data_IF_359633684001
#
_entry.id   IF_359633684001
#
_cell.length_a   1.000
_cell.length_b   1.000
_cell.length_c   1.000
_cell.angle_alpha   90.00
_cell.angle_beta   90.00
_cell.angle_gamma   90.00
#
_symmetry.space_group_name_H-M   'P 1'
#
loop_
_entity.id
_entity.type
_entity.pdbx_description
1 polymer ?
#
# COMPACT_ATOMS: atom_id res chain seq x y z
N UNK A 1 -22.23 -26.52 35.64
CA UNK A 1 -20.36 -26.19 34.39
C UNK A 1 -20.17 -27.43 34.43
N UNK A 2 -19.43 -27.86 33.44
CA UNK A 2 -18.87 -28.84 33.56
C UNK A 2 -17.24 -28.78 33.27
N UNK A 3 -16.46 -29.15 33.74
CA UNK A 3 -15.54 -29.41 33.67
C UNK A 3 -14.47 -30.45 33.58
N UNK A 4 -13.52 -30.36 32.55
CA UNK A 4 -12.40 -30.95 32.29
C UNK A 4 -11.67 -31.60 33.19
N UNK A 5 -11.21 -32.80 33.72
CA UNK A 5 -9.94 -33.08 34.54
C UNK A 5 -9.18 -33.56 34.22
N UNK A 6 -7.92 -33.01 34.29
CA UNK A 6 -6.74 -32.90 33.73
C UNK A 6 -5.97 -33.64 34.90
N UNK A 7 -5.09 -35.00 34.58
CA UNK A 7 -4.24 -35.67 35.99
C UNK A 7 -2.77 -34.82 36.16
N UNK A 8 -2.42 -34.73 37.34
CA UNK A 8 -1.65 -33.75 37.42
C UNK A 8 -0.42 -34.51 37.40
N UNK A 9 0.09 -35.61 37.75
CA UNK A 9 1.50 -36.11 36.67
C UNK A 9 1.75 -36.45 35.49
N UNK A 10 0.32 -35.64 34.61
CA UNK A 10 0.45 -35.73 32.97
C UNK A 10 1.71 -34.45 32.80
N UNK A 11 2.65 -35.10 31.73
CA UNK A 11 3.65 -34.08 31.21
C UNK A 11 2.62 -33.96 29.30
N UNK A 12 2.17 -33.37 28.72
CA UNK A 12 1.07 -32.36 27.70
C UNK A 12 2.58 -32.38 26.70
N UNK A 13 3.25 -33.01 25.76
CA UNK A 13 4.09 -32.81 25.35
C UNK A 13 3.32 -31.68 23.77
N UNK A 14 3.62 -30.77 23.12
CA UNK A 14 2.85 -30.04 22.36
C UNK A 14 4.26 -29.88 21.64
N UNK A 15 4.03 -30.95 19.62
CA UNK A 15 5.04 -30.98 18.96
C UNK A 15 4.52 -29.79 17.95
N UNK A 16 5.22 -28.66 17.81
CA UNK A 16 5.16 -28.05 17.29
C UNK A 16 5.67 -27.49 15.93
N UNK A 17 5.16 -27.04 14.78
CA UNK A 17 5.99 -27.29 12.99
C UNK A 17 7.36 -26.14 13.28
N UNK A 18 6.77 -24.91 14.40
CA UNK A 18 7.36 -23.45 14.19
C UNK A 18 8.28 -23.34 15.19
N UNK A 19 7.80 -23.53 16.76
CA UNK A 19 8.09 -23.60 17.79
C UNK A 19 9.05 -24.70 18.61
N UNK A 20 9.03 -26.18 17.63
CA UNK A 20 9.54 -27.20 18.39
C UNK A 20 8.84 -27.36 19.23
N UNK A 21 9.20 -28.68 20.52
CA UNK A 21 8.92 -29.06 21.39
C UNK A 21 8.29 -28.19 22.81
N UNK A 22 7.50 -28.12 23.03
CA UNK A 22 7.05 -27.90 23.79
C UNK A 22 6.33 -28.19 25.20
N UNK A 23 6.86 -28.52 26.37
CA UNK A 23 6.20 -29.22 27.40
C UNK A 23 5.39 -28.37 28.51
N UNK A 24 4.38 -29.46 28.75
CA UNK A 24 3.71 -28.43 30.08
C UNK A 24 3.45 -29.88 30.94
N UNK A 25 3.11 -29.24 31.93
CA UNK A 25 2.90 -30.16 33.45
C UNK A 25 1.29 -30.07 33.06
N UNK A 26 1.02 -30.79 33.78
CA UNK A 26 -0.88 -31.34 33.86
C UNK A 26 -1.33 -30.34 35.32
N UNK A 27 -0.17 -30.23 36.17
CA UNK A 27 -0.48 -29.61 37.15
C UNK A 27 -0.36 -28.23 37.54
N UNK A 28 0.18 -27.79 36.51
CA UNK A 28 0.43 -26.23 35.79
C UNK A 28 -0.84 -25.68 35.15
N UNK A 29 -1.36 -26.56 34.40
CA UNK A 29 -2.96 -26.57 33.57
C UNK A 29 -3.98 -26.89 34.21
N UNK A 30 -4.00 -27.88 35.55
CA UNK A 30 -5.56 -27.90 36.51
C UNK A 30 -7.21 -27.71 35.67
N UNK A 31 -7.70 -28.15 36.38
CA UNK A 31 -9.14 -28.49 35.51
C UNK A 31 -9.82 -27.37 35.30
N UNK A 32 -10.36 -27.49 34.17
CA UNK A 32 -10.85 -26.59 33.60
C UNK A 32 -12.30 -26.30 33.07
N UNK A 33 -13.13 -25.45 32.82
CA UNK A 33 -14.35 -25.06 32.43
C UNK A 33 -14.77 -25.65 30.75
N UNK A 34 -15.28 -26.67 30.33
CA UNK A 34 -15.92 -27.21 28.92
C UNK A 34 -17.26 -26.56 28.70
N UNK A 35 -17.71 -26.71 29.16
CA UNK A 35 -19.20 -26.24 29.24
C UNK A 35 -19.89 -25.33 30.51
N UNK A 36 -20.29 -24.11 30.04
CA UNK A 36 -20.43 -22.99 31.01
C UNK A 36 -22.06 -23.28 31.54
N UNK A 37 -22.46 -22.90 32.88
CA UNK A 37 -23.78 -23.16 33.42
C UNK A 37 -25.03 -22.69 32.54
N UNK A 38 -24.87 -22.02 31.70
CA UNK A 38 -25.72 -21.97 30.29
C UNK A 38 -25.92 -22.95 29.26
N UNK A 39 -25.08 -23.19 29.64
CA UNK A 39 -24.81 -24.72 28.45
C UNK A 39 -23.92 -24.32 27.75
N UNK A 40 -23.60 -23.16 27.52
CA UNK A 40 -22.91 -23.07 26.40
C UNK A 40 -21.37 -23.71 26.39
N UNK A 41 -20.66 -23.82 25.30
CA UNK A 41 -19.28 -24.81 25.15
C UNK A 41 -18.71 -23.69 25.47
N UNK A 42 -16.96 -23.69 26.04
CA UNK A 42 -16.31 -23.04 26.16
C UNK A 42 -14.89 -23.11 24.83
N UNK A 43 -14.06 -22.12 24.68
CA UNK A 43 -13.24 -22.27 23.71
C UNK A 43 -12.79 -23.47 23.18
N UNK A 44 -11.67 -24.11 24.28
CA UNK A 44 -10.99 -25.04 24.05
C UNK A 44 -12.01 -26.56 23.88
N UNK A 45 -13.00 -26.42 24.18
CA UNK A 45 -13.97 -27.46 24.19
C UNK A 45 -14.63 -27.48 22.64
N UNK A 46 -15.09 -26.19 22.39
CA UNK A 46 -15.50 -25.89 20.97
C UNK A 46 -14.48 -26.22 19.99
N UNK A 47 -13.90 -25.58 20.00
CA UNK A 47 -12.33 -25.61 18.78
C UNK A 47 -12.05 -26.93 18.54
N UNK A 48 -12.15 -27.82 19.49
CA UNK A 48 -11.61 -29.56 19.24
C UNK A 48 -12.33 -29.86 18.84
N UNK A 49 -14.02 -29.67 19.08
CA UNK A 49 -14.99 -31.02 18.24
C UNK A 49 -15.35 -30.13 17.07
N UNK A 50 -15.10 -28.66 16.51
CA UNK A 50 -15.28 -28.24 15.37
C UNK A 50 -13.69 -28.46 14.12
N UNK A 51 -12.77 -28.57 14.72
CA UNK A 51 -11.21 -29.19 14.03
C UNK A 51 -11.81 -30.73 13.61
N UNK A 52 -12.24 -31.45 14.79
CA UNK A 52 -12.05 -32.75 14.41
C UNK A 52 -13.35 -33.22 13.30
N UNK A 53 -14.71 -32.74 13.49
CA UNK A 53 -15.43 -32.58 12.77
C UNK A 53 -15.26 -31.84 11.25
N UNK A 54 -14.56 -30.78 11.43
CA UNK A 54 -14.46 -30.35 9.94
C UNK A 54 -12.82 -31.06 9.49
N UNK A 55 -12.10 -32.27 10.13
CA UNK A 55 -11.19 -32.92 9.42
C UNK A 55 -9.81 -31.46 9.38
N UNK A 56 -9.77 -31.34 10.39
CA UNK A 56 -8.73 -30.09 10.14
C UNK A 56 -7.38 -30.81 10.17
N UNK A 57 -6.32 -31.13 9.60
CA UNK A 57 -4.88 -31.71 9.40
C UNK A 57 -4.05 -30.77 10.38
N UNK A 58 -3.93 -29.46 10.30
CA UNK A 58 -3.09 -28.74 10.87
C UNK A 58 -3.84 -27.11 11.50
N UNK A 59 -3.50 -27.14 12.21
CA UNK A 59 -3.83 -25.76 13.28
C UNK A 59 -2.94 -25.05 13.14
N UNK A 60 -2.66 -23.43 12.61
CA UNK A 60 -2.05 -22.16 12.20
C UNK A 60 -2.55 -21.45 12.93
N UNK A 61 -1.92 -20.72 14.13
CA UNK A 61 -2.43 -19.50 14.68
C UNK A 61 -1.49 -18.91 15.25
N UNK A 62 -1.95 -17.64 15.68
CA UNK A 62 -0.72 -16.81 16.67
C UNK A 62 0.26 -17.25 17.34
N UNK A 63 0.99 -17.51 18.08
CA UNK A 63 1.72 -18.29 19.17
C UNK A 63 1.21 -17.30 20.75
N UNK A 64 0.38 -16.39 20.68
CA UNK A 64 -0.15 -16.41 22.01
C UNK A 64 -1.28 -17.14 22.41
N UNK A 65 -2.06 -17.73 21.54
CA UNK A 65 -2.54 -19.58 21.82
C UNK A 65 -1.63 -20.98 21.69
N UNK A 66 -0.06 -20.62 22.25
CA UNK A 66 0.23 -21.70 22.43
C UNK A 66 -0.12 -22.72 23.85
N UNK A 67 -0.54 -21.82 24.34
CA UNK A 67 -0.88 -21.83 26.49
C UNK A 67 -2.31 -22.38 26.25
N UNK A 68 -2.86 -22.75 24.91
CA UNK A 68 -3.99 -23.76 24.48
C UNK A 68 -4.28 -25.11 23.99
N UNK A 69 -3.07 -25.56 23.26
CA UNK A 69 -2.33 -26.59 22.54
C UNK A 69 -2.43 -27.50 23.75
N UNK A 70 -2.06 -27.15 25.05
CA UNK A 70 -1.55 -28.70 25.61
C UNK A 70 -3.28 -29.26 26.11
N UNK A 71 -4.65 -28.06 26.41
CA UNK A 71 -5.94 -28.26 26.82
C UNK A 71 -6.60 -28.91 25.75
N UNK A 72 -5.79 -28.92 24.61
CA UNK A 72 -6.65 -29.20 23.27
C UNK A 72 -6.35 -30.86 23.46
N UNK A 73 -4.79 -30.92 23.17
CA UNK A 73 -4.51 -32.16 22.87
C UNK A 73 -5.17 -33.24 24.25
N UNK A 74 -5.35 -32.84 25.40
CA UNK A 74 -6.03 -33.58 26.58
C UNK A 74 -7.17 -33.78 25.60
N UNK A 75 -8.04 -32.81 25.69
CA UNK A 75 -9.74 -33.06 24.88
C UNK A 75 -9.19 -34.18 23.42
N UNK A 76 -8.58 -34.11 22.59
CA UNK A 76 -8.27 -35.05 21.53
C UNK A 76 -7.95 -36.70 21.93
N UNK A 77 -7.08 -36.78 23.17
CA UNK A 77 -6.75 -37.88 23.62
C UNK A 77 -8.09 -38.23 24.83
N UNK A 78 -8.92 -37.50 25.52
CA UNK A 78 -10.27 -37.99 25.75
C UNK A 78 -11.44 -38.37 25.22
N UNK A 79 -11.20 -38.02 23.96
CA UNK A 79 -12.32 -38.45 23.12
C UNK A 79 -11.59 -39.58 21.95
N UNK A 80 -10.41 -39.73 22.29
CA UNK A 80 -9.97 -40.80 21.46
C UNK A 80 -10.04 -40.62 20.16
N UNK A 81 -9.55 -39.26 19.73
CA UNK A 81 -9.04 -38.43 18.33
C UNK A 81 -8.12 -38.09 17.90
N UNK A 82 -7.57 -37.87 16.49
CA UNK A 82 -6.40 -38.18 15.79
C UNK A 82 -6.24 -36.24 16.30
N UNK A 83 -4.76 -36.29 16.51
CA UNK A 83 -4.47 -34.71 17.10
C UNK A 83 -3.94 -33.77 15.94
N UNK A 84 -4.23 -32.87 15.56
CA UNK A 84 -3.73 -32.03 14.28
C UNK A 84 -2.54 -31.84 14.34
N UNK A 85 -1.63 -31.64 13.50
CA UNK A 85 -0.32 -31.37 13.78
C UNK A 85 -0.60 -29.35 13.71
N UNK A 86 -0.07 -29.02 14.50
CA UNK A 86 -0.03 -26.98 14.96
C UNK A 86 1.37 -26.29 14.85
N UNK A 87 1.09 -25.14 14.43
CA UNK A 87 2.15 -24.41 14.04
C UNK A 87 1.96 -22.95 14.49
N UNK A 88 2.42 -22.57 15.30
CA UNK A 88 2.63 -21.36 16.10
C UNK A 88 3.01 -20.25 15.63
N UNK A 89 2.61 -19.14 14.83
CA UNK A 89 3.26 -18.24 14.03
C UNK A 89 3.51 -16.99 14.88
N UNK A 90 4.73 -16.76 14.51
CA UNK A 90 4.82 -15.61 15.89
C UNK A 90 4.12 -13.58 15.69
N UNK A 91 4.19 -13.24 16.91
CA UNK A 91 3.57 -12.00 17.35
C UNK A 91 4.40 -11.02 15.88
N UNK A 92 3.37 -10.13 15.17
CA UNK A 92 3.66 -9.15 14.82
C UNK A 92 3.94 -7.94 15.58
N UNK A 93 5.08 -7.30 15.50
CA UNK A 93 5.23 -6.16 16.36
C UNK A 93 5.47 -4.74 15.45
N UNK A 94 5.02 -3.46 16.63
CA UNK A 94 5.53 -2.34 16.03
C UNK A 94 7.18 -2.63 15.44
N UNK A 95 6.81 -1.09 15.67
CA UNK A 95 8.32 -0.51 14.94
C UNK A 95 8.99 -0.24 16.24
N UNK A 96 8.45 0.10 17.45
CA UNK A 96 8.88 0.46 18.67
C UNK A 96 9.60 -1.35 19.78
N UNK A 97 8.91 -2.56 18.76
CA UNK A 97 8.90 -3.81 18.88
C UNK A 97 8.26 -4.27 20.14
N UNK A 98 6.85 -3.26 20.45
CA UNK A 98 5.87 -3.78 21.29
C UNK A 98 4.99 -4.64 20.73
N UNK A 99 4.01 -5.40 21.09
CA UNK A 99 3.26 -6.12 20.36
C UNK A 99 2.13 -5.08 19.73
N UNK A 100 1.74 -5.13 18.48
CA UNK A 100 1.20 -4.51 17.41
C UNK A 100 -0.09 -4.01 17.89
N UNK A 101 -1.23 -3.02 17.54
CA UNK A 101 -2.19 -2.56 18.54
C UNK A 101 -2.91 -0.97 17.55
N UNK A 102 -3.76 -0.99 17.56
CA UNK A 102 -4.16 0.42 17.20
C UNK A 102 -3.57 1.30 16.91
N UNK A 103 -2.18 1.64 18.82
CA UNK A 103 -1.65 3.07 19.06
C UNK A 103 -0.25 2.86 17.90
N UNK A 104 -0.26 2.04 16.75
CA UNK A 104 0.76 1.43 15.90
C UNK A 104 0.61 2.28 14.52
N UNK A 105 -1.11 2.41 14.32
CA UNK A 105 -1.33 2.42 13.12
C UNK A 105 -2.26 1.95 12.32
N UNK A 106 -2.88 1.92 11.50
CA UNK A 106 -3.65 0.95 11.05
C UNK A 106 -3.52 -0.59 11.08
N UNK A 107 -4.67 -0.84 12.24
CA UNK A 107 -4.65 -2.62 12.24
C UNK A 107 -5.74 -3.26 11.59
N UNK A 108 -6.71 -2.50 10.76
CA UNK A 108 -7.71 -2.99 10.30
C UNK A 108 -7.50 -2.92 8.96
N UNK A 109 -7.50 -3.74 7.80
CA UNK A 109 -7.40 -4.74 6.54
C UNK A 109 -8.44 -3.56 5.79
N UNK A 110 -9.08 -3.20 6.48
CA UNK A 110 -10.56 -1.94 5.75
C UNK A 110 -9.58 -0.80 5.83
N UNK A 111 -8.88 0.05 6.64
CA UNK A 111 -8.42 1.11 6.72
C UNK A 111 -7.39 1.21 4.86
N UNK A 112 -6.54 0.22 5.27
CA UNK A 112 -5.69 -0.07 3.79
C UNK A 112 -6.43 -0.16 2.71
N UNK A 113 -7.62 -0.34 2.62
CA UNK A 113 -8.21 -0.52 1.60
C UNK A 113 -8.73 0.68 1.47
N UNK A 114 -9.21 1.40 2.28
CA UNK A 114 -9.84 2.59 2.27
C UNK A 114 -8.80 3.66 1.83
N UNK A 115 -7.41 3.58 2.17
CA UNK A 115 -6.74 4.56 1.67
C UNK A 115 -5.88 4.20 0.13
N UNK A 116 -6.37 2.95 -0.28
CA UNK A 116 -6.14 2.63 -1.61
C UNK A 116 -5.16 1.85 -2.06
N UNK A 117 -4.89 0.79 -0.42
CA UNK A 117 -3.49 -0.24 -0.99
C UNK A 117 -3.99 -1.31 -1.50
N UNK A 118 -3.16 -1.88 -2.61
CA UNK A 118 -3.71 -3.10 -3.49
C UNK A 118 -3.06 -4.14 -3.20
N UNK A 119 -4.56 -5.42 -2.60
CA UNK A 119 -4.82 -6.15 -2.28
C UNK A 119 -3.76 -7.42 -2.27
N UNK A 120 -3.18 -7.21 -3.69
CA UNK A 120 -1.51 -8.23 -3.93
C UNK A 120 -0.41 -7.70 -3.28
N UNK A 121 0.02 -6.02 -3.08
CA UNK A 121 0.60 -5.29 -2.04
C UNK A 121 0.38 -5.87 -0.57
N UNK A 122 -0.42 -5.63 -0.29
CA UNK A 122 -0.98 -5.75 1.31
C UNK A 122 -0.82 -7.55 1.70
N UNK A 123 -1.07 -8.85 0.71
CA UNK A 123 -0.86 -10.07 0.66
C UNK A 123 0.79 -10.09 0.58
N UNK A 124 1.42 -10.10 -0.11
CA UNK A 124 2.64 -9.81 -0.44
C UNK A 124 3.32 -9.59 0.71
N UNK A 125 3.15 -8.33 1.57
CA UNK A 125 3.82 -7.70 2.71
C UNK A 125 3.54 -8.75 3.62
N UNK A 126 2.20 -9.07 4.11
CA UNK A 126 2.10 -9.63 5.22
C UNK A 126 2.39 -11.08 4.94
N UNK A 127 2.38 -11.94 3.65
CA UNK A 127 3.51 -12.97 3.40
C UNK A 127 4.69 -13.13 4.28
N UNK A 128 5.86 -11.88 3.83
CA UNK A 128 6.68 -11.41 4.52
C UNK A 128 7.34 -10.84 5.68
N UNK A 129 5.49 -11.10 6.77
CA UNK A 129 5.70 -10.94 8.09
C UNK A 129 5.84 -12.49 8.57
N UNK A 130 6.89 -12.86 8.77
CA UNK A 130 7.44 -13.96 9.41
C UNK A 130 7.54 -15.33 8.39
N UNK A 131 7.93 -15.47 7.30
CA UNK A 131 8.00 -16.01 5.84
C UNK A 131 9.17 -15.49 5.78
N UNK A 132 9.83 -16.38 5.08
CA UNK A 132 11.18 -15.92 4.48
C UNK A 132 11.20 -16.94 3.03
N UNK A 133 11.31 -16.35 1.90
CA UNK A 133 11.38 -17.01 0.33
C UNK A 133 12.85 -17.69 0.34
N UNK A 134 13.71 -17.59 1.39
CA UNK A 134 15.04 -18.14 1.29
C UNK A 134 15.94 -17.49 0.55
N UNK A 135 15.62 -16.65 -0.47
CA UNK A 135 16.36 -15.24 -1.47
C UNK A 135 15.95 -14.10 -1.35
N UNK A 136 16.63 -12.79 -1.66
CA UNK A 136 16.79 -11.96 -1.50
C UNK A 136 15.29 -11.20 -2.14
N UNK A 137 14.53 -11.75 -3.15
CA UNK A 137 13.17 -11.20 -3.65
C UNK A 137 12.41 -11.06 -2.66
N UNK A 138 11.57 -10.22 -2.97
CA UNK A 138 10.25 -9.44 -1.93
C UNK A 138 9.21 -9.14 -3.06
N UNK A 139 8.85 -9.21 -3.84
CA UNK A 139 7.66 -9.00 -4.99
C UNK A 139 7.44 -9.89 -5.35
N UNK A 140 6.40 -10.43 -4.94
CA UNK A 140 5.96 -12.07 -5.45
C UNK A 140 3.98 -11.53 -5.70
N UNK A 141 3.35 -12.05 -6.77
CA UNK A 141 2.25 -12.34 -6.97
C UNK A 141 1.78 -13.66 -6.12
N UNK A 142 0.53 -13.50 -6.07
CA UNK A 142 -0.17 -14.71 -4.92
C UNK A 142 0.09 -15.49 -5.09
N UNK A 143 -0.09 -16.26 -6.56
CA UNK A 143 0.12 -17.52 -7.23
C UNK A 143 1.96 -17.83 -6.84
N UNK A 144 3.19 -17.12 -6.41
CA UNK A 144 3.93 -17.37 -6.53
C UNK A 144 4.25 -17.63 -5.16
N UNK A 145 3.45 -16.66 -4.53
CA UNK A 145 3.46 -17.26 -3.10
C UNK A 145 2.91 -18.94 -2.40
N UNK A 146 1.92 -19.14 -3.06
CA UNK A 146 1.34 -20.44 -3.01
C UNK A 146 2.64 -21.25 -3.18
N UNK A 147 3.17 -21.22 -4.51
CA UNK A 147 4.37 -21.93 -5.27
C UNK A 147 5.28 -22.41 -4.37
N UNK A 148 5.93 -20.96 -3.44
CA UNK A 148 6.73 -21.13 -2.77
C UNK A 148 6.71 -21.12 -1.20
N UNK A 149 5.36 -21.08 -0.54
CA UNK A 149 5.38 -21.33 0.81
C UNK A 149 4.98 -22.61 0.83
N UNK A 150 6.12 -22.51 2.61
CA UNK A 150 6.36 -23.76 3.07
C UNK A 150 5.93 -23.91 4.65
N UNK A 151 5.45 -24.26 5.44
CA UNK A 151 5.84 -23.80 6.72
C UNK A 151 7.58 -24.10 7.99
N UNK A 152 8.18 -24.98 7.35
CA UNK A 152 9.61 -24.88 7.39
C UNK A 152 10.30 -23.17 7.36
N UNK A 153 9.68 -22.81 6.64
CA UNK A 153 10.33 -21.25 6.42
C UNK A 153 9.82 -19.91 7.05
N UNK A 154 8.79 -20.75 8.15
CA UNK A 154 8.40 -19.58 8.96
C UNK A 154 9.11 -19.70 10.52
N UNK A 155 9.58 -18.49 10.66
CA UNK A 155 10.38 -17.83 11.39
C UNK A 155 9.72 -18.00 12.92
N UNK A 156 10.63 -18.07 13.56
CA UNK A 156 10.40 -18.07 15.29
C UNK A 156 10.41 -16.64 15.69
N UNK A 157 11.27 -16.11 15.26
CA UNK A 157 11.25 -14.49 15.55
C UNK A 157 10.03 -13.67 14.96
N UNK A 158 9.78 -13.02 16.08
CA UNK A 158 8.43 -11.85 15.63
C UNK A 158 8.93 -10.95 14.42
N UNK A 159 7.54 -10.80 13.62
CA UNK A 159 8.20 -9.70 12.74
C UNK A 159 7.89 -8.20 12.92
N UNK A 160 8.00 -7.43 12.60
CA UNK A 160 8.26 -5.59 12.92
C UNK A 160 7.46 -5.72 11.28
N UNK A 161 6.61 -4.98 11.71
CA UNK A 161 5.54 -4.16 10.67
C UNK A 161 5.70 -2.84 10.37
N UNK A 162 6.84 -2.77 9.11
CA UNK A 162 7.45 -1.70 8.74
C UNK A 162 5.95 -0.93 7.37
N UNK A 163 5.98 0.20 7.92
CA UNK A 163 4.75 0.80 6.91
C UNK A 163 6.09 1.07 5.72
N UNK A 164 7.20 1.56 5.47
CA UNK A 164 7.69 1.87 4.66
C UNK A 164 8.29 0.90 3.75
N UNK A 165 8.10 -0.27 4.55
CA UNK A 165 8.65 -0.90 3.19
C UNK A 165 6.90 -1.62 2.42
N UNK A 166 6.31 -1.05 3.14
CA UNK A 166 4.47 -1.72 2.50
C UNK A 166 4.42 -0.60 1.89
N UNK A 167 4.71 0.27 1.95
CA UNK A 167 4.61 1.83 1.08
C UNK A 167 5.46 1.73 -0.63
N UNK A 168 6.76 1.46 0.08
CA UNK A 168 7.58 0.82 -1.34
C UNK A 168 7.18 -0.07 -1.99
N UNK A 169 6.29 -1.48 -1.42
CA UNK A 169 6.07 -2.70 -2.20
C UNK A 169 4.91 -2.37 -2.86
N UNK A 170 4.12 -1.48 -2.30
CA UNK A 170 2.60 -1.20 -2.64
C UNK A 170 2.92 -0.08 -3.74
N UNK A 171 4.09 0.69 -4.02
CA UNK A 171 3.79 1.72 -5.07
C UNK A 171 4.36 1.24 -6.41
N UNK A 172 5.78 -0.15 -5.87
CA UNK A 172 6.01 -1.02 -7.03
C UNK A 172 4.39 -1.52 -7.60
N UNK A 173 3.59 -2.22 -6.73
CA UNK A 173 2.45 -2.61 -7.12
C UNK A 173 1.66 -1.95 -8.17
N UNK A 174 1.07 -0.50 -7.49
CA UNK A 174 0.82 0.71 -8.29
C UNK A 174 1.37 0.74 -9.86
N UNK A 175 2.92 0.48 -10.19
CA UNK A 175 3.52 0.96 -11.13
C UNK A 175 2.61 -0.15 -11.94
N UNK A 176 3.26 -1.04 -11.79
CA UNK A 176 2.93 -2.54 -12.67
C UNK A 176 1.54 -2.78 -13.11
N UNK A 177 0.38 -2.08 -12.60
CA UNK A 177 -1.45 -2.49 -12.50
C UNK A 177 -1.61 -1.74 -13.15
N UNK A 178 -2.66 -2.03 -14.51
CA UNK A 178 -3.57 -1.43 -15.58
C UNK A 178 -3.88 -0.17 -15.08
N UNK A 179 -3.85 0.64 -15.93
CA UNK A 179 -4.29 2.15 -16.00
C UNK A 179 -5.58 2.30 -15.68
N UNK A 180 -6.43 1.75 -15.84
CA UNK A 180 -8.14 1.89 -15.74
C UNK A 180 -8.58 1.56 -14.55
N UNK A 181 -8.04 0.05 -14.00
CA UNK A 181 -7.79 -0.49 -12.63
C UNK A 181 -7.40 1.16 -11.61
N UNK A 182 -6.42 1.36 -11.76
CA UNK A 182 -5.96 2.63 -10.99
C UNK A 182 -6.71 3.62 -11.34
N UNK A 183 -7.34 4.19 -12.51
CA UNK A 183 -8.11 5.23 -12.23
C UNK A 183 -9.24 4.80 -11.96
N UNK A 184 -10.10 3.87 -11.50
CA UNK A 184 -11.40 3.33 -10.60
C UNK A 184 -11.00 3.72 -8.66
N UNK A 185 -10.05 3.15 -9.10
CA UNK A 185 -9.30 3.58 -7.26
C UNK A 185 -8.69 5.01 -7.26
N UNK A 186 -8.73 6.17 -7.96
CA UNK A 186 -8.68 7.29 -7.82
C UNK A 186 -9.81 8.16 -7.65
N UNK A 187 -11.10 7.58 -8.36
CA UNK A 187 -12.07 8.56 -8.64
C UNK A 187 -12.71 8.79 -7.27
N UNK A 188 -13.26 7.92 -6.60
CA UNK A 188 -13.13 8.28 -4.84
C UNK A 188 -12.61 9.19 -4.01
N UNK A 189 -11.21 9.18 -4.32
CA UNK A 189 -10.07 10.35 -3.69
C UNK A 189 -10.56 11.37 -4.32
N UNK A 190 -10.45 11.87 -5.81
CA UNK A 190 -10.67 12.64 -6.31
C UNK A 190 -11.96 13.59 -5.71
N UNK A 191 -13.20 12.40 -6.33
CA UNK A 191 -14.51 13.06 -5.62
C UNK A 191 -14.34 13.42 -4.46
N UNK A 192 -13.64 13.10 -3.35
CA UNK A 192 -13.55 13.46 -2.01
C UNK A 192 -12.89 14.70 -1.55
N UNK A 193 -11.53 14.81 -2.38
CA UNK A 193 -11.07 16.01 -2.97
C UNK A 193 -11.90 17.56 -3.42
N UNK A 194 -12.75 16.93 -4.08
CA UNK A 194 -13.66 17.86 -4.55
C UNK A 194 -13.48 18.49 -6.26
N UNK A 195 -12.07 17.66 -6.68
CA UNK A 195 -11.61 17.84 -8.04
C UNK A 195 -13.04 17.96 -9.19
N UNK A 196 -13.71 16.41 -8.54
CA UNK A 196 -14.56 15.74 -10.29
C UNK A 196 -15.91 15.35 -9.15
N UNK A 197 -16.83 15.01 -9.67
CA UNK A 197 -18.30 14.46 -9.43
C UNK A 197 -18.33 13.31 -10.80
N UNK A 198 -18.23 12.07 -9.81
CA UNK A 198 -19.01 10.88 -10.95
C UNK A 198 -20.20 10.37 -10.61
N UNK A 199 -20.81 10.13 -11.67
CA UNK A 199 -20.21 9.39 -12.95
C UNK A 199 -19.74 10.41 -14.17
N UNK A 200 -17.96 10.10 -14.35
CA UNK A 200 -17.65 10.97 -15.64
C UNK A 200 -18.24 10.60 -16.92
N UNK A 201 -18.70 11.69 -17.76
CA UNK A 201 -18.33 11.32 -19.20
C UNK A 201 -17.25 11.00 -19.50
N UNK A 202 -16.92 9.97 -20.30
CA UNK A 202 -16.17 9.49 -21.43
C UNK A 202 -14.82 10.40 -21.30
N UNK A 203 -14.97 11.38 -21.74
CA UNK A 203 -13.89 12.80 -22.31
C UNK A 203 -12.99 13.17 -20.79
N UNK A 204 -14.14 13.01 -19.72
CA UNK A 204 -13.22 13.62 -18.70
C UNK A 204 -12.84 12.30 -17.77
N UNK A 205 -13.25 11.00 -17.98
CA UNK A 205 -12.46 10.09 -17.77
C UNK A 205 -11.39 9.42 -18.21
N UNK A 206 -11.15 9.66 -19.57
CA UNK A 206 -9.43 9.93 -20.55
C UNK A 206 -8.70 11.05 -19.76
N UNK A 207 -9.34 12.35 -19.37
CA UNK A 207 -8.62 13.10 -19.10
C UNK A 207 -8.20 12.80 -17.70
N UNK A 208 -8.93 12.24 -16.68
CA UNK A 208 -8.36 11.98 -14.78
C UNK A 208 -7.43 10.74 -15.57
N UNK A 209 -7.98 9.91 -16.29
CA UNK A 209 -6.54 8.66 -16.51
C UNK A 209 -5.05 9.08 -16.96
N UNK A 210 -5.30 10.33 -17.94
CA UNK A 210 -4.23 10.58 -18.35
C UNK A 210 -3.51 11.52 -16.64
N UNK A 211 -4.22 12.00 -15.51
CA UNK A 211 -3.57 12.49 -14.64
C UNK A 211 -3.07 11.76 -13.41
N UNK A 212 -3.72 10.73 -13.70
CA UNK A 212 -3.33 9.39 -12.78
C UNK A 212 -2.09 8.38 -13.49
N UNK A 213 -2.14 8.39 -14.53
CA UNK A 213 -0.48 8.08 -15.28
C UNK A 213 0.73 9.00 -15.38
N UNK A 214 0.33 10.00 -15.42
CA UNK A 214 1.59 11.30 -15.01
C UNK A 214 2.01 11.38 -13.55
N UNK A 215 1.19 11.17 -12.39
CA UNK A 215 1.84 10.84 -11.09
C UNK A 215 1.85 9.49 -10.70
N UNK A 216 1.62 8.76 -11.51
CA UNK A 216 1.63 6.90 -10.73
C UNK A 216 2.69 6.60 -10.07
N UNK A 217 3.67 7.11 -10.64
CA UNK A 217 5.41 7.24 -9.74
C UNK A 217 5.70 7.38 -9.17
N UNK A 218 4.72 8.57 -8.21
CA UNK A 218 4.98 9.03 -6.79
C UNK A 218 4.03 8.87 -6.16
N UNK A 219 3.22 7.65 -6.43
CA UNK A 219 2.19 7.30 -5.53
C UNK A 219 2.83 5.88 -4.66
N UNK A 220 2.20 6.50 -3.32
CA UNK A 220 2.88 5.07 -2.29
C UNK A 220 1.53 3.72 -2.33
N UNK A 221 0.60 5.07 -2.08
CA UNK A 221 -1.11 4.40 -2.24
C UNK A 221 -2.34 5.42 -2.73
N UNK A 222 -3.38 5.03 -3.34
CA UNK A 222 -4.37 5.73 -4.52
C UNK A 222 -5.02 6.73 -3.60
N UNK A 223 -4.96 6.78 -2.44
CA UNK A 223 -5.33 8.35 -1.84
C UNK A 223 -4.36 9.02 -2.12
N UNK A 224 -3.02 9.53 -1.83
CA UNK A 224 -2.33 10.58 -2.51
C UNK A 224 -2.33 11.04 -3.76
N UNK A 225 -3.40 10.52 -4.92
CA UNK A 225 -3.47 10.82 -6.08
C UNK A 225 -4.17 11.92 -6.28
N UNK A 226 -4.70 12.25 -5.34
CA UNK A 226 -5.52 13.62 -4.75
C UNK A 226 -4.40 15.28 -4.28
N UNK A 227 -3.99 14.65 -4.03
CA UNK A 227 -2.53 15.58 -3.40
C UNK A 227 -1.68 15.93 -4.72
N UNK A 228 -1.02 14.33 -5.71
CA UNK A 228 -0.44 14.80 -6.79
C UNK A 228 -0.98 15.61 -7.75
N UNK A 229 -2.29 15.28 -8.08
CA UNK A 229 -3.07 15.95 -9.12
C UNK A 229 -3.41 17.43 -9.05
N UNK A 230 -3.58 17.59 -8.04
CA UNK A 230 -4.31 19.00 -7.44
C UNK A 230 -3.20 19.78 -8.58
N UNK A 231 -1.98 20.11 -9.02
CA UNK A 231 -1.61 20.86 -10.29
C UNK A 231 -2.44 20.67 -11.46
N UNK A 232 -3.59 20.11 -11.93
CA UNK A 232 -4.12 20.06 -12.62
C UNK A 232 -5.41 20.94 -12.59
N UNK A 233 -5.98 20.91 -11.19
CA UNK A 233 -7.30 21.44 -11.07
C UNK A 233 -6.91 22.91 -10.52
N UNK A 234 -6.17 23.34 -9.80
CA UNK A 234 -5.24 24.63 -9.17
C UNK A 234 -5.19 25.72 -10.49
N UNK A 235 -6.30 26.63 -10.07
CA UNK A 235 -5.65 27.52 -11.77
C UNK A 235 -4.53 28.61 -11.05
N UNK A 236 -4.53 29.04 -10.02
CA UNK A 236 -3.47 29.72 -8.93
C UNK A 236 -2.36 28.87 -9.03
N UNK A 237 -0.65 29.17 -9.35
CA UNK A 237 0.53 28.61 -9.26
C UNK A 237 0.78 29.32 -8.37
N UNK A 238 1.26 28.42 -6.81
CA UNK A 238 1.74 29.42 -6.12
C UNK A 238 3.14 28.32 -5.87
N UNK A 239 4.11 29.60 -5.62
CA UNK A 239 5.60 29.33 -5.19
C UNK A 239 5.96 28.23 -4.42
N UNK A 240 6.55 27.13 -4.60
CA UNK A 240 6.36 26.13 -3.15
C UNK A 240 7.80 26.77 -2.62
N UNK A 241 8.82 26.94 -2.59
CA UNK A 241 10.06 27.43 -2.01
C UNK A 241 10.66 28.28 -2.20
N UNK A 242 11.90 28.61 -1.75
CA UNK A 242 13.35 30.07 -2.24
C UNK A 242 13.90 29.40 -3.50
N UNK A 243 13.83 27.97 -4.04
CA UNK A 243 14.62 27.43 -4.93
C UNK A 243 13.55 27.99 -6.15
N UNK A 244 12.33 27.63 -6.44
CA UNK A 244 11.85 27.68 -7.09
C UNK A 244 11.49 29.45 -7.41
N UNK A 245 11.78 30.80 -6.21
CA UNK A 245 11.60 31.79 -6.45
C UNK A 245 12.83 32.47 -7.15
N UNK A 246 13.96 31.43 -6.47
CA UNK A 246 15.49 31.56 -7.02
C UNK A 246 15.56 31.44 -8.99
N UNK A 247 15.34 30.33 -9.08
CA UNK A 247 14.62 30.15 -10.31
C UNK A 247 13.80 31.33 -11.56
N UNK A 248 12.77 31.53 -10.54
CA UNK A 248 12.10 32.66 -11.21
C UNK A 248 12.16 34.20 -11.61
N UNK A 249 13.72 34.74 -10.72
CA UNK A 249 14.07 35.34 -10.55
C UNK A 249 15.35 35.48 -11.49
N UNK A 250 15.20 34.77 -12.47
CA UNK A 250 16.56 34.47 -13.55
C UNK A 250 15.71 36.04 -14.89
N UNK A 251 17.00 36.30 -15.32
CA UNK A 251 16.75 37.18 -16.41
C UNK A 251 16.28 37.05 -17.66
N UNK A 252 16.06 35.53 -17.82
CA UNK A 252 15.89 35.02 -18.58
C UNK A 252 14.13 34.33 -19.06
N UNK A 253 14.17 34.30 -17.81
CA UNK A 253 12.77 33.64 -17.46
C UNK A 253 11.22 34.49 -18.59
N UNK A 254 11.59 35.71 -18.13
CA UNK A 254 10.42 36.60 -19.36
C UNK A 254 10.52 36.08 -20.62
N UNK A 255 10.95 36.16 -21.46
CA UNK A 255 11.83 36.03 -22.45
C UNK A 255 11.65 34.37 -22.81
N UNK A 256 11.80 33.28 -21.76
CA UNK A 256 11.40 31.72 -22.55
C UNK A 256 9.74 31.74 -22.12
N UNK A 257 9.32 32.59 -21.16
CA UNK A 257 7.99 32.06 -20.81
C UNK A 257 6.57 33.34 -21.98
N UNK A 258 7.53 33.96 -22.56
CA UNK A 258 6.89 35.04 -23.87
C UNK A 258 6.69 34.25 -25.09
N UNK A 259 8.10 33.55 -25.49
CA UNK A 259 8.46 33.13 -26.77
C UNK A 259 7.58 31.72 -26.28
N UNK A 260 7.41 31.11 -25.01
CA UNK A 260 6.95 30.10 -25.24
C UNK A 260 5.18 30.00 -25.85
N UNK A 261 4.19 31.09 -25.13
CA UNK A 261 3.21 31.67 -25.21
C UNK A 261 3.13 31.72 -26.35
N UNK A 262 3.86 32.89 -27.21
CA UNK A 262 4.05 32.84 -28.82
C UNK A 262 3.48 32.01 -29.22
N UNK A 263 4.58 30.48 -29.61
CA UNK A 263 4.87 29.72 -30.17
C UNK A 263 3.53 28.88 -29.40
N UNK A 264 2.91 28.54 -28.37
CA UNK A 264 1.64 27.94 -28.35
C UNK A 264 0.20 28.45 -28.74
N UNK A 265 0.40 30.27 -29.20
CA UNK A 265 -0.55 30.70 -29.97
C UNK A 265 -1.27 30.42 -31.29
N UNK A 266 0.29 30.13 -31.72
CA UNK A 266 -0.04 29.53 -32.97
C UNK A 266 -0.87 28.46 -33.33
N UNK A 267 -0.83 27.71 -32.23
CA UNK A 267 -1.17 26.17 -32.58
C UNK A 267 -3.18 26.50 -32.40
N UNK A 268 -3.63 25.49 -33.27
CA UNK A 268 -5.15 26.00 -34.06
C UNK A 268 -5.73 24.86 -33.30
N UNK A 269 -4.99 24.08 -32.77
CA UNK A 269 -6.04 22.87 -31.44
C UNK A 269 -5.63 23.56 -30.54
N UNK A 270 -6.59 23.20 -29.31
CA UNK A 270 -6.62 23.01 -27.78
C UNK A 270 -5.76 21.92 -27.36
N UNK A 271 -5.77 21.19 -27.86
CA UNK A 271 -4.69 19.73 -27.41
C UNK A 271 -3.49 20.20 -27.53
N UNK A 272 -2.67 19.73 -27.06
CA UNK A 272 -1.15 19.46 -27.04
C UNK A 272 -0.58 18.10 -26.59
N UNK A 273 -0.22 17.51 -27.69
CA UNK A 273 0.56 15.80 -27.13
C UNK A 273 1.91 15.91 -26.57
N UNK A 274 1.87 15.35 -25.28
CA UNK A 274 3.79 15.56 -25.11
C UNK A 274 5.47 15.65 -25.65
N UNK A 275 4.37 14.42 -26.61
CA UNK A 275 5.88 15.15 -27.88
C UNK A 275 6.06 16.55 -28.49
N UNK A 276 4.96 16.87 -28.67
CA UNK A 276 4.56 18.63 -29.05
C UNK A 276 5.13 19.22 -27.96
N UNK A 277 4.82 19.30 -26.78
CA UNK A 277 5.44 20.08 -25.60
C UNK A 277 7.10 20.17 -25.93
N UNK A 278 7.25 18.51 -26.04
CA UNK A 278 8.56 18.22 -26.10
C UNK A 278 9.59 19.03 -27.25
N UNK A 279 9.04 19.20 -28.31
CA UNK A 279 9.36 19.75 -29.72
C UNK A 279 9.15 21.45 -29.50
N UNK A 280 8.19 21.89 -28.91
CA UNK A 280 7.98 23.52 -28.64
C UNK A 280 9.03 23.97 -27.91
N UNK A 281 9.30 23.09 -25.91
CA UNK A 281 10.57 23.74 -25.57
C UNK A 281 11.79 23.59 -25.83
N UNK A 282 12.16 22.52 -27.22
CA UNK A 282 13.23 22.49 -27.65
C UNK A 282 13.28 23.92 -28.94
N UNK A 283 12.37 24.20 -29.21
CA UNK A 283 12.20 25.19 -30.62
C UNK A 283 12.86 26.60 -29.32
N UNK A 284 11.71 26.86 -28.56
CA UNK A 284 12.41 27.98 -27.69
C UNK A 284 13.58 28.27 -26.88
N UNK A 285 14.43 27.48 -27.07
CA UNK A 285 15.80 26.95 -26.38
C UNK A 285 16.65 27.60 -28.10
N UNK A 286 16.31 26.83 -29.16
CA UNK A 286 17.39 27.30 -29.92
C UNK A 286 16.49 28.91 -30.38
N UNK A 287 15.24 29.41 -30.22
CA UNK A 287 15.24 30.82 -30.67
C UNK A 287 15.71 31.76 -29.83
N UNK A 288 15.94 31.33 -28.86
CA UNK A 288 16.46 32.48 -27.36
C UNK A 288 18.39 31.85 -27.69
N UNK A 289 18.92 31.16 -27.70
CA UNK A 289 19.68 30.34 -27.68
C UNK A 289 20.08 29.81 -26.04
N UNK A 290 19.17 29.24 -25.21
CA UNK A 290 19.05 28.24 -24.15
C UNK A 290 19.22 27.32 -24.42
N UNK A 291 19.73 26.29 -23.31
CA UNK A 291 19.37 25.27 -23.30
C UNK A 291 19.58 24.72 -22.08
N UNK A 292 18.72 23.36 -21.92
CA UNK A 292 18.71 22.48 -20.73
C UNK A 292 17.75 23.01 -19.43
N UNK A 293 18.70 23.59 -18.50
CA UNK A 293 17.68 24.07 -17.05
C UNK A 293 17.08 25.44 -17.17
N UNK A 294 17.65 26.44 -17.99
CA UNK A 294 17.36 27.40 -18.35
C UNK A 294 16.46 27.93 -18.89
N UNK A 295 15.52 27.02 -19.64
CA UNK A 295 14.08 26.84 -20.45
C UNK A 295 13.58 25.57 -19.29
N UNK A 296 13.62 24.52 -18.99
CA UNK A 296 12.36 23.50 -18.40
C UNK A 296 12.48 24.45 -17.22
N UNK A 297 13.17 24.23 -16.41
CA UNK A 297 13.13 25.02 -14.89
C UNK A 297 12.03 26.37 -14.81
N UNK A 298 12.55 27.32 -15.14
CA UNK A 298 11.10 28.20 -15.30
C UNK A 298 9.96 27.88 -15.95
N UNK A 299 9.48 27.07 -17.35
CA UNK A 299 8.41 26.73 -17.22
C UNK A 299 7.71 25.53 -16.28
N UNK A 300 8.19 24.82 -16.05
CA UNK A 300 7.94 24.01 -14.91
C UNK A 300 7.32 24.70 -13.52
N UNK A 301 8.15 25.68 -13.19
CA UNK A 301 7.90 26.40 -11.79
C UNK A 301 6.61 27.13 -12.03
N UNK A 302 6.48 28.10 -13.44
CA UNK A 302 5.77 28.76 -13.75
C UNK A 302 4.06 27.64 -14.19
N UNK A 303 4.48 26.69 -14.18
CA UNK A 303 3.35 25.66 -14.44
C UNK A 303 2.93 24.99 -13.37
N UNK A 304 3.90 24.88 -12.62
CA UNK A 304 3.26 23.87 -11.55
C UNK A 304 3.56 24.77 -9.64
N UNK A 305 4.15 25.35 -10.04
CA UNK A 305 5.05 25.97 -8.81
C UNK A 305 5.97 25.72 -8.09
N UNK A 306 6.65 24.14 -8.71
CA UNK A 306 7.70 23.53 -8.00
C UNK A 306 8.58 23.34 -8.87
N UNK A 307 9.95 23.25 -7.81
CA UNK A 307 10.94 22.60 -9.05
C UNK A 307 10.97 21.06 -9.42
N UNK A 308 10.07 19.84 -8.91
CA UNK A 308 10.05 18.62 -9.25
C UNK A 308 8.34 18.07 -9.50
N UNK A 309 8.43 17.08 -9.84
CA UNK A 309 7.10 16.57 -9.80
C UNK A 309 6.91 16.03 -11.43
N UNK A 310 5.95 15.47 -12.17
CA UNK A 310 5.25 14.94 -12.89
C UNK A 310 6.35 15.42 -14.23
N UNK A 311 6.61 14.80 -15.28
CA UNK A 311 7.31 15.10 -16.35
C UNK A 311 6.58 15.97 -17.05
N UNK A 312 7.42 17.40 -17.39
CA UNK A 312 7.06 18.71 -18.00
C UNK A 312 6.16 19.04 -19.06
N UNK A 313 6.57 17.93 -20.27
CA UNK A 313 5.67 17.60 -21.09
C UNK A 313 4.42 16.49 -20.78
N UNK A 314 4.30 15.79 -19.89
CA UNK A 314 2.78 15.27 -19.64
C UNK A 314 1.98 16.08 -18.87
N UNK A 315 3.21 17.07 -18.07
CA UNK A 315 2.29 18.03 -17.41
C UNK A 315 1.25 19.20 -19.01
N UNK A 316 2.28 19.74 -19.72
CA UNK A 316 1.42 20.25 -20.77
C UNK A 316 0.83 19.86 -21.62
N UNK A 317 1.41 18.38 -21.64
CA UNK A 317 -0.58 18.08 -22.43
C UNK A 317 -1.70 18.17 -21.95
N UNK A 318 -1.29 17.65 -20.51
CA UNK A 318 -2.55 17.34 -19.36
C UNK A 318 -3.23 18.98 -19.35
N UNK A 319 -2.66 20.14 -19.59
CA UNK A 319 -3.16 21.40 -18.81
C UNK A 319 -3.92 22.18 -20.43
N UNK A 320 -3.27 21.39 -21.12
CA UNK A 320 -3.46 21.83 -22.86
C UNK A 320 -2.92 22.94 -23.51
N UNK A 321 -3.60 24.03 -24.23
CA UNK A 321 -2.94 25.25 -24.68
C UNK A 321 -3.52 26.42 -23.86
N UNK A 322 -4.58 26.45 -23.39
CA UNK A 322 -5.13 27.22 -22.60
C UNK A 322 -4.89 27.35 -21.01
N UNK A 323 -4.82 26.11 -20.84
CA UNK A 323 -3.82 26.15 -19.08
C UNK A 323 -3.21 26.89 -18.99
N UNK A 324 -1.86 26.20 -20.15
CA UNK A 324 -0.86 26.51 -20.46
C UNK A 324 -0.68 28.60 -20.21
N UNK A 325 -1.38 28.53 -21.53
CA UNK A 325 -0.82 30.41 -21.45
C UNK A 325 -1.80 31.03 -20.86
N UNK A 326 -2.85 30.86 -19.97
CA UNK A 326 -3.35 31.50 -18.58
C UNK A 326 -2.54 31.75 -17.30
N UNK A 327 -1.60 30.61 -16.92
CA UNK A 327 -0.40 30.61 -15.79
C UNK A 327 0.76 30.85 -16.50
N UNK A 328 1.00 30.93 -17.67
CA UNK A 328 2.45 31.63 -17.69
C UNK A 328 2.07 32.97 -18.26
N UNK A 329 1.08 33.20 -18.50
CA UNK A 329 0.53 34.70 -18.68
C UNK A 329 0.37 35.54 -17.45
N UNK A 330 0.50 35.20 -16.04
CA UNK A 330 0.62 35.77 -14.55
C UNK A 330 2.19 35.82 -14.74
N UNK A 331 3.28 35.56 -15.30
CA UNK A 331 4.94 36.01 -15.18
C UNK A 331 4.87 36.58 -15.80
N UNK A 332 4.23 37.12 -16.47
CA UNK A 332 5.21 38.13 -18.12
C UNK A 332 4.64 38.95 -18.70
#
# INVERSE_FOLDING_TARGET
>A
MVRFRVPENEVVLVRDLVRGDVSFEGSEIGDYIIVKSDGIPTYNFAVVVDDHTMKISHVIRAEEHLSNTPRQILLYNALGWEIPAFAHVSLILGKDRSKMSKRHGATSIEQYQNRGYLPEALANFLALLGWSPGSEEEIFSLDELKEQFTLERVAKSPAVFDLDKLNWLNGHYIRETDLERLTEMALPHLEKAGYISAPLPAEKYESVKMMVAAVRKYLSYMQETAEHVRIFFDDDVLIENDEARGIMSGGQVKAVLQELIKRINVTVTDEIKADEARALLKEVGRSLGLKGKQIFMPVRVALTGGTQGPDLDQVMAILGRAGIVRRLSEWV
#
